data_IF_108549401671
#
_entry.id   IF_108549401671
#
_cell.length_a   1.000
_cell.length_b   1.000
_cell.length_c   1.000
_cell.angle_alpha   90.00
_cell.angle_beta   90.00
_cell.angle_gamma   90.00
#
_symmetry.space_group_name_H-M   'P 1'
#
loop_
_entity.id
_entity.type
_entity.pdbx_description
1 polymer ?
#
# COMPACT_ATOMS: atom_id res chain seq x y z
N UNK A 1 4.22 -22.00 -7.57
CA UNK A 1 4.23 -20.61 -8.30
C UNK A 1 3.95 -19.58 -6.98
N UNK A 2 5.20 -19.33 -6.43
CA UNK A 2 5.11 -18.47 -5.34
C UNK A 2 5.21 -16.86 -5.64
N UNK A 3 3.43 -16.50 -5.78
CA UNK A 3 2.97 -14.78 -6.08
C UNK A 3 3.13 -14.67 -4.31
N UNK A 4 3.24 -13.74 -3.51
CA UNK A 4 3.40 -13.16 -2.30
C UNK A 4 2.98 -11.71 -2.50
N UNK A 5 1.36 -11.32 -1.86
CA UNK A 5 1.41 -10.06 -1.85
C UNK A 5 1.26 -9.15 -0.65
N UNK A 6 2.40 -8.32 -0.33
CA UNK A 6 2.99 -7.74 0.91
C UNK A 6 1.91 -6.90 1.57
N UNK A 7 1.17 -6.15 0.99
CA UNK A 7 0.23 -5.47 2.01
C UNK A 7 -1.34 -5.51 1.65
N UNK A 8 -2.07 -5.26 2.15
CA UNK A 8 -3.37 -4.94 2.23
C UNK A 8 -4.01 -4.21 3.02
N UNK A 9 -4.36 -2.82 2.39
CA UNK A 9 -4.73 -1.86 3.61
C UNK A 9 -5.80 -2.08 3.75
N UNK A 10 -6.14 -3.29 4.76
CA UNK A 10 -7.03 -3.50 5.94
C UNK A 10 -6.64 -2.46 7.26
N UNK A 11 -7.69 -2.13 7.60
CA UNK A 11 -7.50 -1.13 9.34
C UNK A 11 -7.03 0.52 9.53
N UNK A 12 -8.15 1.52 9.81
CA UNK A 12 -8.76 1.13 10.65
C UNK A 12 -9.73 2.35 10.28
N UNK A 13 -11.08 2.40 11.25
CA UNK A 13 -12.27 3.70 11.18
C UNK A 13 -11.60 4.91 11.46
N UNK A 14 -12.21 5.67 11.14
CA UNK A 14 -11.66 7.16 11.05
C UNK A 14 -11.76 7.62 12.61
N UNK A 15 -10.17 7.87 13.01
CA UNK A 15 -9.89 8.70 14.69
C UNK A 15 -11.01 9.69 14.63
N UNK A 16 -11.67 9.68 16.07
CA UNK A 16 -12.27 10.81 16.44
C UNK A 16 -11.42 12.18 16.00
N UNK A 17 -11.99 13.27 15.19
CA UNK A 17 -11.24 14.53 15.08
C UNK A 17 -10.64 14.32 14.11
N UNK A 18 -10.79 13.74 12.92
CA UNK A 18 -10.17 13.75 11.63
C UNK A 18 -10.96 14.66 10.45
N UNK A 19 -11.59 15.44 10.30
CA UNK A 19 -12.51 16.49 9.73
C UNK A 19 -11.70 16.69 8.64
N UNK A 20 -10.51 16.46 8.40
CA UNK A 20 -9.89 16.64 6.90
C UNK A 20 -9.03 15.88 6.06
N UNK A 21 -9.33 14.52 6.51
CA UNK A 21 -8.70 13.40 5.78
C UNK A 21 -7.37 13.61 5.44
N UNK A 22 -6.06 14.64 6.45
CA UNK A 22 -5.27 14.89 6.29
C UNK A 22 -4.41 13.74 7.30
N UNK A 23 -5.28 13.20 8.51
CA UNK A 23 -4.22 12.30 9.58
C UNK A 23 -4.82 10.73 8.80
N UNK A 24 -5.21 10.76 7.88
CA UNK A 24 -5.58 8.77 7.34
C UNK A 24 -4.65 8.92 6.60
N UNK A 25 -3.61 9.95 5.85
CA UNK A 25 -2.35 10.18 5.30
C UNK A 25 -1.29 11.04 5.28
N UNK A 26 -0.79 10.42 6.57
CA UNK A 26 0.63 10.79 7.40
C UNK A 26 1.61 10.43 6.50
N UNK A 27 2.94 10.96 6.41
CA UNK A 27 4.05 10.76 5.37
C UNK A 27 4.47 9.52 6.15
N UNK A 28 4.03 9.05 7.16
CA UNK A 28 4.60 8.01 8.37
C UNK A 28 4.52 6.57 7.40
N UNK A 29 3.42 6.36 6.98
CA UNK A 29 2.26 5.36 6.56
C UNK A 29 3.45 4.89 5.27
N UNK A 30 3.77 5.70 4.23
CA UNK A 30 4.76 4.97 3.30
C UNK A 30 5.72 4.27 4.06
N UNK A 31 6.76 5.26 5.13
CA UNK A 31 7.61 4.51 5.87
C UNK A 31 7.38 3.13 6.35
N UNK A 32 6.24 2.82 7.24
CA UNK A 32 5.77 2.00 7.64
C UNK A 32 5.85 0.48 6.69
N UNK A 33 4.83 0.79 5.61
CA UNK A 33 5.00 0.09 4.38
C UNK A 33 6.24 -0.13 3.76
N UNK A 34 7.42 0.66 3.66
CA UNK A 34 8.55 0.48 3.52
C UNK A 34 9.42 -0.69 4.66
N UNK A 35 9.60 -0.14 5.31
CA UNK A 35 9.80 -1.03 6.79
C UNK A 35 9.43 -2.33 6.27
N UNK A 36 8.22 -2.69 6.42
CA UNK A 36 7.50 -4.21 6.34
C UNK A 36 7.29 -4.59 4.55
N UNK A 37 7.72 -4.06 3.47
CA UNK A 37 7.93 -5.02 2.38
C UNK A 37 9.74 -4.73 2.39
N UNK A 38 10.77 -4.38 3.02
CA UNK A 38 11.99 -4.82 3.33
C UNK A 38 12.36 -6.42 4.09
N UNK A 39 11.22 -5.91 5.36
CA UNK A 39 11.55 -7.22 6.12
C UNK A 39 10.68 -8.35 5.57
N UNK A 40 9.64 -8.67 4.67
CA UNK A 40 9.13 -9.54 3.73
C UNK A 40 9.96 -10.19 2.83
N UNK A 41 10.82 -8.87 1.91
CA UNK A 41 11.95 -8.98 1.10
C UNK A 41 13.17 -10.10 1.88
N UNK A 42 13.73 -9.61 2.85
CA UNK A 42 14.43 -10.05 3.55
C UNK A 42 14.16 -11.57 3.93
N UNK A 43 12.76 -11.86 4.48
CA UNK A 43 12.51 -13.05 5.12
C UNK A 43 12.12 -14.08 4.13
N UNK A 44 11.83 -13.73 2.73
CA UNK A 44 10.96 -15.15 1.57
C UNK A 44 11.53 -14.57 0.54
N UNK A 45 12.35 -13.75 0.32
CA UNK A 45 13.06 -13.63 -1.25
C UNK A 45 14.03 -14.37 -1.43
N UNK A 46 14.33 -15.63 -0.70
CA UNK A 46 14.68 -16.81 -1.06
C UNK A 46 14.15 -17.83 -1.96
N UNK A 47 12.54 -17.78 -1.67
CA UNK A 47 11.01 -18.42 -1.80
C UNK A 47 10.55 -17.90 -3.09
N UNK A 48 10.13 -16.74 -2.55
CA UNK A 48 8.96 -15.93 -3.16
C UNK A 48 10.19 -15.00 -4.69
N UNK A 49 9.84 -15.11 -6.24
CA UNK A 49 10.41 -14.92 -6.86
C UNK A 49 9.27 -13.62 -8.03
N UNK A 50 8.23 -13.68 -7.65
CA UNK A 50 7.06 -12.77 -8.16
C UNK A 50 6.82 -11.84 -6.67
N UNK A 51 6.66 -10.68 -7.23
CA UNK A 51 5.78 -10.15 -6.01
C UNK A 51 4.86 -9.11 -6.28
N UNK A 52 3.82 -8.88 -5.46
CA UNK A 52 2.62 -7.77 -5.59
C UNK A 52 2.66 -7.19 -4.30
N UNK A 53 3.30 -5.57 -4.33
CA UNK A 53 3.21 -4.94 -3.35
C UNK A 53 1.48 -4.05 -3.02
N UNK A 54 0.91 -3.77 -3.62
CA UNK A 54 -0.61 -3.50 -3.27
C UNK A 54 -1.38 -4.31 -4.23
N UNK A 55 -2.71 -5.02 -3.75
CA UNK A 55 -3.64 -5.68 -4.42
C UNK A 55 -4.71 -4.48 -4.20
N UNK A 56 -5.23 -4.56 -5.63
CA UNK A 56 -6.91 -3.73 -6.01
C UNK A 56 -6.78 -2.68 -5.41
N UNK A 57 -5.77 -1.11 -5.85
CA UNK A 57 -5.65 0.02 -5.22
C UNK A 57 -7.12 0.92 -5.37
N UNK A 58 -7.39 1.03 -6.95
CA UNK A 58 -9.10 1.22 -6.56
C UNK A 58 -10.38 0.84 -5.83
N UNK A 59 -9.94 -0.27 -5.50
CA UNK A 59 -10.78 -0.93 -4.50
C UNK A 59 -11.13 0.12 -3.62
N UNK A 60 -9.72 0.00 -2.70
CA UNK A 60 -9.38 0.57 -1.59
C UNK A 60 -9.88 2.56 -1.79
N UNK A 61 -9.31 2.68 -2.90
CA UNK A 61 -9.23 4.09 -2.68
C UNK A 61 -11.03 4.66 -3.22
N UNK A 62 -11.67 3.87 -3.95
CA UNK A 62 -13.13 4.31 -4.26
C UNK A 62 -14.58 3.57 -3.48
N UNK A 63 -13.95 2.31 -3.00
CA UNK A 63 -15.13 1.57 -2.09
C UNK A 63 -14.80 2.19 -0.65
N UNK A 64 -13.86 2.20 -0.37
CA UNK A 64 -13.27 3.13 0.91
C UNK A 64 -13.51 4.31 1.43
N UNK A 65 -12.87 5.34 -0.13
CA UNK A 65 -13.38 6.61 0.36
C UNK A 65 -14.47 7.44 -0.39
N UNK A 66 -15.09 6.93 -1.46
CA UNK A 66 -16.10 7.31 -2.21
C UNK A 66 -17.11 7.09 -2.25
N UNK A 67 -17.49 5.26 -2.52
CA UNK A 67 -18.59 4.52 -2.19
C UNK A 67 -19.35 4.48 -0.76
N UNK A 68 -18.19 4.03 0.06
CA UNK A 68 -17.99 3.77 1.58
C UNK A 68 -18.56 2.35 1.86
N UNK A 69 -18.09 1.16 0.73
CA UNK A 69 -18.64 -0.02 1.17
C UNK A 69 -17.80 -1.18 1.62
N UNK A 70 -16.60 -0.46 1.73
CA UNK A 70 -15.27 -0.84 2.38
C UNK A 70 -15.00 -0.20 3.50
N UNK A 71 -14.33 -0.46 4.93
CA UNK A 71 -13.11 0.30 5.46
C UNK A 71 -12.66 0.90 4.72
N UNK A 72 -12.39 2.46 5.24
CA UNK A 72 -12.94 2.84 6.24
C UNK A 72 -14.00 3.89 6.66
N UNK A 73 -15.46 3.14 5.58
CA UNK A 73 -16.76 3.96 5.16
C UNK A 73 -17.05 4.80 5.08
N UNK A 74 -16.05 5.59 4.36
CA UNK A 74 -16.28 6.95 4.43
C UNK A 74 -16.38 7.07 2.84
N UNK A 75 -18.21 7.97 2.91
CA UNK A 75 -18.51 8.46 2.06
C UNK A 75 -19.05 9.65 2.12
N UNK A 76 -18.34 11.16 2.39
CA UNK A 76 -18.46 12.12 2.73
C UNK A 76 -19.19 13.06 1.25
N UNK A 77 -19.44 12.55 0.02
CA UNK A 77 -18.79 13.22 -0.67
C UNK A 77 -18.16 14.05 -1.14
N UNK A 78 -17.27 13.66 -0.88
CA UNK A 78 -15.71 14.50 -0.87
C UNK A 78 -14.88 13.74 -2.30
N UNK A 79 -14.54 14.77 -3.05
CA UNK A 79 -14.12 14.26 -4.42
C UNK A 79 -12.80 14.21 -4.32
N UNK A 80 -12.31 14.35 -3.32
CA UNK A 80 -10.70 14.74 -3.09
C UNK A 80 -9.87 13.50 -2.31
N UNK A 81 -10.84 12.72 -1.17
CA UNK A 81 -10.12 11.57 -0.20
C UNK A 81 -9.71 10.40 -1.36
N UNK A 82 -10.61 9.76 -2.21
CA UNK A 82 -9.69 8.71 -2.77
C UNK A 82 -8.86 8.74 -4.00
N UNK A 83 -8.49 10.23 -4.22
CA UNK A 83 -7.41 10.60 -4.96
C UNK A 83 -6.40 10.57 -4.04
N UNK A 84 -6.38 11.44 -3.08
CA UNK A 84 -5.37 11.14 -2.18
C UNK A 84 -4.80 9.79 -1.34
N UNK A 85 -5.81 8.95 -1.40
CA UNK A 85 -5.86 7.86 -0.75
C UNK A 85 -4.64 7.13 -1.95
N UNK A 86 -5.44 6.67 -3.24
CA UNK A 86 -4.55 6.37 -4.51
C UNK A 86 -3.43 7.04 -4.57
N UNK A 87 -2.67 8.47 -4.62
CA UNK A 87 -1.65 9.06 -4.32
C UNK A 87 -0.99 8.33 -3.17
N UNK A 88 -1.21 8.25 -2.36
CA UNK A 88 -0.28 7.38 -1.16
C UNK A 88 -0.17 6.16 -1.33
N UNK A 89 -0.91 5.67 -1.97
CA UNK A 89 -0.96 3.55 -2.09
C UNK A 89 -0.12 3.90 -3.71
N UNK A 90 0.20 4.94 -4.45
CA UNK A 90 1.73 5.29 -5.46
C UNK A 90 2.75 5.25 -4.90
N UNK A 91 2.79 6.08 -4.19
CA UNK A 91 4.25 6.49 -3.29
C UNK A 91 4.44 5.07 -2.44
N UNK A 92 3.60 4.87 -1.68
CA UNK A 92 3.86 3.25 -1.04
C UNK A 92 4.55 2.32 -2.13
N UNK A 93 3.76 1.82 -2.87
CA UNK A 93 4.57 1.08 -4.34
C UNK A 93 5.82 1.23 -4.23
N UNK A 94 5.92 2.61 -4.71
CA UNK A 94 7.34 3.44 -5.26
C UNK A 94 8.14 2.84 -4.46
N UNK A 95 8.18 3.14 -3.20
CA UNK A 95 8.70 3.05 -2.24
C UNK A 95 9.16 1.44 -1.83
N UNK A 96 8.65 0.96 -2.04
CA UNK A 96 8.60 -1.17 -1.85
C UNK A 96 9.63 -1.22 -3.40
N UNK A 97 9.22 -1.06 -4.68
CA UNK A 97 9.65 -1.29 -5.65
C UNK A 97 11.51 -0.73 -5.38
N UNK A 98 11.44 0.31 -4.79
CA UNK A 98 12.89 0.92 -4.56
C UNK A 98 13.73 0.13 -3.79
N UNK A 99 13.09 -0.25 -2.79
CA UNK A 99 13.60 -1.03 -2.32
C UNK A 99 14.27 -2.23 -2.74
N UNK A 100 12.97 -3.27 -3.02
CA UNK A 100 13.40 -4.24 -3.96
C UNK A 100 14.55 -4.09 -4.76
N UNK A 101 14.57 -3.57 -5.91
CA UNK A 101 15.25 -3.17 -6.88
C UNK A 101 16.69 -2.79 -6.63
N UNK A 102 16.98 -2.15 -5.28
CA UNK A 102 18.32 -1.76 -5.03
C UNK A 102 18.87 -2.72 -4.04
N UNK A 103 18.64 -3.73 -3.19
CA UNK A 103 18.96 -4.64 -2.99
C UNK A 103 18.70 -6.06 -2.79
N UNK A 104 17.66 -6.19 -3.53
CA UNK A 104 16.98 -7.93 -3.55
C UNK A 104 16.77 -8.41 -4.93
N UNK A 105 16.62 -7.35 -6.09
CA UNK A 105 17.00 -8.06 -7.78
C UNK A 105 17.96 -8.24 -7.59
N UNK A 106 18.27 -9.77 -7.42
CA UNK A 106 19.63 -10.08 -8.61
C UNK A 106 19.39 -10.13 -9.82
N UNK A 107 19.98 -9.57 -10.56
CA UNK A 107 20.49 -9.90 -12.32
C UNK A 107 19.98 -11.25 -12.65
N UNK A 108 19.11 -11.64 -12.82
CA UNK A 108 19.20 -12.74 -13.77
C UNK A 108 20.12 -12.96 -15.08
N UNK A 109 20.87 -13.82 -14.66
CA UNK A 109 21.80 -14.36 -15.85
C UNK A 109 21.78 -15.97 -15.53
N UNK A 110 20.88 -16.31 -17.09
CA UNK A 110 20.49 -17.77 -17.50
C UNK A 110 21.98 -18.33 -17.11
N UNK A 111 22.05 -19.26 -16.63
CA UNK A 111 23.31 -20.30 -16.79
C UNK A 111 22.96 -21.47 -18.29
#
# INVERSE_FOLDING_TARGET
MNITKIGSWDHSAPEPGDRDGTKVLDRDKRKYFAIYADTCFASFGDRVKIWITINEPLQTAVNGYDVGGFAPGRCQGSSIEPYLAAHHQILAHAAAVSIYRSKYKVDWSPS
#
